data_IF_295079061677
#
_entry.id   IF_295079061677
#
_cell.length_a   1.000
_cell.length_b   1.000
_cell.length_c   1.000
_cell.angle_alpha   90.00
_cell.angle_beta   90.00
_cell.angle_gamma   90.00
#
_symmetry.space_group_name_H-M   'P 1'
#
loop_
_entity.id
_entity.type
_entity.pdbx_description
1 polymer ?
#
# COMPACT_ATOMS: atom_id res chain seq x y z
N UNK A 1 3.13 -6.68 24.24
CA UNK A 1 3.48 -8.06 23.55
C UNK A 1 3.78 -7.78 22.21
N UNK A 2 4.32 -8.28 21.93
CA UNK A 2 5.10 -8.49 20.15
C UNK A 2 3.88 -8.94 19.13
N UNK A 3 4.45 -8.86 18.11
CA UNK A 3 3.32 -9.50 16.99
C UNK A 3 4.02 -10.89 16.72
N UNK A 4 3.13 -11.86 16.71
CA UNK A 4 3.18 -13.52 16.60
C UNK A 4 4.10 -13.63 15.17
N UNK A 5 5.43 -14.65 14.93
CA UNK A 5 5.55 -15.22 14.11
C UNK A 5 4.66 -16.49 13.29
N UNK A 6 4.21 -16.36 12.06
CA UNK A 6 3.84 -17.67 11.74
C UNK A 6 4.69 -18.32 11.02
N UNK A 7 5.09 -19.93 11.77
CA UNK A 7 5.99 -20.41 11.03
C UNK A 7 4.92 -21.42 10.07
N UNK A 8 5.57 -21.76 8.86
CA UNK A 8 4.62 -21.91 7.52
C UNK A 8 5.08 -23.84 7.42
N UNK A 9 4.26 -24.24 7.53
CA UNK A 9 4.50 -26.06 7.82
C UNK A 9 4.91 -26.25 5.87
N UNK A 10 6.16 -26.75 5.10
CA UNK A 10 6.17 -27.07 3.97
C UNK A 10 4.83 -27.93 3.64
N UNK A 11 4.46 -28.47 3.67
CA UNK A 11 2.95 -29.08 3.35
C UNK A 11 1.98 -28.78 2.94
N UNK A 12 1.77 -27.25 3.18
CA UNK A 12 0.84 -26.20 3.23
C UNK A 12 0.85 -25.25 1.97
N UNK A 13 2.21 -25.26 1.57
CA UNK A 13 2.60 -24.59 0.31
C UNK A 13 1.99 -24.92 -0.79
N UNK A 14 1.21 -24.16 -1.30
CA UNK A 14 0.14 -24.27 -2.56
C UNK A 14 0.65 -23.26 -3.75
N UNK A 15 -0.06 -23.18 -4.86
CA UNK A 15 0.76 -22.46 -5.93
C UNK A 15 1.19 -21.31 -5.97
N UNK A 16 2.70 -21.37 -6.85
CA UNK A 16 2.86 -20.06 -6.92
C UNK A 16 2.50 -18.87 -7.90
N UNK A 17 2.60 -17.55 -6.94
CA UNK A 17 2.27 -16.31 -7.76
C UNK A 17 2.95 -16.07 -8.72
N UNK A 18 2.39 -15.92 -9.67
CA UNK A 18 3.72 -15.12 -11.10
C UNK A 18 3.72 -13.80 -10.86
N UNK A 19 3.13 -13.00 -10.63
CA UNK A 19 3.10 -11.60 -10.46
C UNK A 19 4.05 -11.06 -9.43
N UNK A 20 4.84 -10.31 -9.98
CA UNK A 20 5.87 -9.51 -9.34
C UNK A 20 7.30 -10.20 -9.23
N UNK A 21 8.30 -9.60 -8.66
CA UNK A 21 9.83 -9.67 -8.93
C UNK A 21 10.26 -11.20 -7.73
N UNK A 22 9.31 -10.93 -6.69
CA UNK A 22 9.92 -11.85 -5.38
C UNK A 22 9.06 -13.35 -5.89
N UNK A 23 9.87 -14.25 -4.68
CA UNK A 23 8.90 -15.70 -4.17
C UNK A 23 8.09 -15.59 -3.53
N UNK A 24 7.10 -15.55 -4.42
CA UNK A 24 5.13 -15.80 -3.75
C UNK A 24 4.99 -16.86 -3.79
N UNK A 25 3.89 -17.53 -2.61
CA UNK A 25 2.88 -18.47 -3.57
C UNK A 25 1.78 -18.33 -2.26
N UNK A 26 0.73 -19.17 -2.37
CA UNK A 26 -0.77 -19.65 -1.56
C UNK A 26 -0.31 -20.47 -0.89
N UNK A 27 -0.84 -19.77 0.71
CA UNK A 27 -0.97 -21.35 1.71
C UNK A 27 -2.43 -21.04 2.21
N UNK A 28 -2.74 -22.42 2.73
CA UNK A 28 -4.04 -22.58 3.38
C UNK A 28 -3.48 -22.62 4.91
N UNK A 29 -3.79 -21.16 5.77
CA UNK A 29 -3.79 -21.66 7.15
C UNK A 29 -5.33 -21.11 7.72
N UNK A 30 -5.53 -22.53 8.26
CA UNK A 30 -6.67 -22.58 8.73
C UNK A 30 -7.97 -23.12 7.60
N UNK A 31 -9.33 -22.30 7.47
CA UNK A 31 -10.08 -22.05 6.20
C UNK A 31 -9.83 -20.65 5.26
N UNK A 32 -8.91 -20.07 5.56
CA UNK A 32 -8.36 -18.81 4.61
C UNK A 32 -7.33 -19.15 3.80
N UNK A 33 -6.97 -18.48 2.60
CA UNK A 33 -6.41 -17.96 2.26
C UNK A 33 -5.37 -17.03 1.76
N UNK A 34 -4.17 -17.63 2.19
CA UNK A 34 -2.76 -16.28 2.39
C UNK A 34 -1.97 -16.32 1.36
N UNK A 35 -1.31 -15.33 1.15
CA UNK A 35 -0.05 -15.13 0.11
C UNK A 35 0.63 -14.92 0.96
N UNK A 36 1.90 -15.97 0.97
CA UNK A 36 3.13 -15.68 1.65
C UNK A 36 4.18 -15.08 0.73
N UNK A 37 4.94 -13.88 1.16
CA UNK A 37 5.74 -12.98 0.18
C UNK A 37 7.09 -13.17 1.29
N UNK A 38 8.28 -13.64 0.70
CA UNK A 38 9.50 -13.80 1.07
C UNK A 38 10.16 -11.97 1.01
N UNK A 39 10.70 -12.02 2.44
CA UNK A 39 11.46 -10.66 2.20
C UNK A 39 12.62 -10.97 1.18
N UNK A 40 13.26 -9.77 1.31
CA UNK A 40 14.79 -9.89 0.89
C UNK A 40 15.53 -9.69 1.70
N UNK A 41 16.72 -10.47 1.67
CA UNK A 41 17.53 -10.15 2.77
C UNK A 41 18.20 -8.73 2.99
N UNK A 42 18.46 -8.43 3.69
CA UNK A 42 18.67 -7.07 4.76
C UNK A 42 17.67 -5.81 4.28
N UNK A 43 16.51 -6.88 3.91
CA UNK A 43 15.26 -5.79 4.14
C UNK A 43 14.30 -5.83 5.09
N UNK A 44 13.44 -4.57 5.28
CA UNK A 44 12.42 -4.80 5.95
C UNK A 44 11.34 -4.64 5.75
N UNK A 45 10.68 -5.45 4.63
CA UNK A 45 10.06 -5.63 3.56
C UNK A 45 8.79 -6.67 4.27
N UNK A 46 9.18 -7.40 5.27
CA UNK A 46 8.21 -8.07 5.93
C UNK A 46 7.11 -7.35 6.99
N UNK A 47 8.57 -6.41 7.53
CA UNK A 47 7.97 -5.84 9.14
C UNK A 47 7.02 -4.24 8.48
N UNK A 48 7.62 -3.82 7.40
CA UNK A 48 7.01 -2.53 6.84
C UNK A 48 5.48 -2.75 6.36
N UNK A 49 5.47 -3.98 5.68
CA UNK A 49 4.05 -4.57 5.08
C UNK A 49 2.80 -4.68 6.43
N UNK A 50 3.62 -5.25 7.85
CA UNK A 50 3.04 -5.49 8.84
C UNK A 50 2.31 -4.36 9.45
N UNK A 51 3.83 -3.25 9.78
CA UNK A 51 3.30 -2.04 10.47
C UNK A 51 2.53 -1.24 9.63
N UNK A 52 2.44 -1.04 7.90
CA UNK A 52 1.41 -0.30 7.45
C UNK A 52 -0.26 -1.13 7.54
N UNK A 53 -0.25 -2.47 7.75
CA UNK A 53 -1.78 -3.10 7.58
C UNK A 53 -2.04 -2.47 9.10
N UNK A 54 -1.67 -2.98 10.03
CA UNK A 54 -1.90 -2.49 11.57
C UNK A 54 -1.85 -0.90 11.89
N UNK A 55 -1.58 -0.34 11.08
CA UNK A 55 -1.41 1.74 10.79
C UNK A 55 -2.78 1.97 9.86
N UNK A 56 -3.22 0.96 9.15
CA UNK A 56 -4.49 1.05 8.11
C UNK A 56 -5.49 0.89 9.06
N UNK A 57 -6.03 0.30 9.99
CA UNK A 57 -6.66 -0.24 10.69
C UNK A 57 -6.61 0.63 12.09
N UNK A 58 -5.37 1.56 11.87
CA UNK A 58 -5.74 2.24 13.35
C UNK A 58 -6.68 3.85 12.98
N UNK A 59 -6.36 4.15 11.57
CA UNK A 59 -7.24 5.10 10.77
C UNK A 59 -8.51 4.99 10.16
N UNK A 60 -8.91 3.23 10.47
CA UNK A 60 -9.81 3.08 9.62
C UNK A 60 -10.02 3.44 7.95
N UNK A 61 -8.68 2.95 7.68
CA UNK A 61 -8.65 2.71 6.15
C UNK A 61 -8.56 1.24 5.57
N UNK A 62 -9.05 0.75 4.46
CA UNK A 62 -9.12 -0.42 4.43
C UNK A 62 -7.89 -0.88 3.50
N UNK A 63 -7.32 -2.46 4.40
CA UNK A 63 -6.09 -2.79 3.75
C UNK A 63 -6.58 -3.82 4.14
N UNK A 64 -5.38 -4.84 3.36
CA UNK A 64 -5.00 -6.31 3.24
C UNK A 64 -4.55 -6.68 4.74
N UNK A 65 -5.05 -7.67 5.46
CA UNK A 65 -4.82 -8.45 6.47
C UNK A 65 -3.22 -9.32 6.47
N UNK A 66 -2.58 -8.24 7.37
CA UNK A 66 -0.92 -8.95 6.93
C UNK A 66 -0.28 -9.51 8.50
N UNK A 67 0.39 -10.62 8.38
CA UNK A 67 0.63 -11.39 9.46
C UNK A 67 2.45 -11.62 8.97
N UNK A 68 3.59 -11.75 10.25
CA UNK A 68 4.83 -11.71 10.23
C UNK A 68 4.63 -13.29 9.57
N UNK A 69 5.42 -14.31 8.85
CA UNK A 69 5.57 -14.94 8.94
C UNK A 69 7.39 -15.98 8.26
N UNK A 70 7.59 -17.11 8.58
CA UNK A 70 8.28 -17.11 8.19
C UNK A 70 8.29 -18.60 6.94
N UNK A 71 9.27 -19.35 6.51
CA UNK A 71 9.10 -20.56 5.45
C UNK A 71 10.47 -21.10 5.09
N UNK A 72 10.63 -22.16 6.00
CA UNK A 72 12.25 -23.04 5.98
C UNK A 72 13.18 -22.17 6.17
N UNK A 73 13.02 -21.58 7.61
CA UNK A 73 14.05 -20.53 7.67
C UNK A 73 14.28 -19.12 6.58
N UNK A 74 13.20 -18.85 5.63
CA UNK A 74 13.24 -17.50 5.13
C UNK A 74 12.33 -16.26 5.81
N UNK A 75 12.49 -15.55 6.26
CA UNK A 75 12.22 -13.99 6.60
C UNK A 75 10.84 -13.79 5.82
N UNK A 76 9.49 -13.49 5.96
CA UNK A 76 8.74 -13.21 5.22
C UNK A 76 7.45 -12.38 5.61
N UNK A 77 6.18 -12.37 5.46
CA UNK A 77 4.98 -12.17 5.72
C UNK A 77 4.31 -13.27 5.33
N UNK A 78 2.45 -12.89 5.37
CA UNK A 78 1.40 -13.66 4.67
C UNK A 78 0.50 -12.31 4.86
N UNK A 79 -0.05 -12.64 3.57
CA UNK A 79 -0.59 -11.39 3.19
C UNK A 79 -2.53 -12.38 3.19
N UNK A 80 -3.27 -11.50 3.97
CA UNK A 80 -4.38 -12.45 3.61
C UNK A 80 -5.35 -12.47 2.24
N UNK A 81 -5.76 -13.32 2.02
CA UNK A 81 -6.38 -13.16 0.39
C UNK A 81 -7.97 -12.02 0.80
N UNK A 82 -8.15 -11.41 -0.04
CA UNK A 82 -9.53 -10.36 -0.02
C UNK A 82 -10.25 -11.06 -0.98
N UNK A 83 -10.02 -11.70 -1.96
CA UNK A 83 -10.45 -12.67 -3.05
C UNK A 83 -11.20 -13.47 -2.27
N UNK A 84 -12.94 -13.89 -2.89
CA UNK A 84 -13.61 -14.54 -2.18
C UNK A 84 -13.63 -16.24 -3.48
N UNK A 85 -13.09 -16.52 -3.55
CA UNK A 85 -13.30 -17.68 -4.97
C UNK A 85 -14.53 -18.03 -4.91
N UNK A 86 -15.04 -18.69 -3.55
CA UNK A 86 -16.25 -19.53 -3.96
C UNK A 86 -17.50 -18.12 -4.36
N UNK A 87 -17.29 -16.86 -3.78
CA UNK A 87 -18.44 -16.10 -4.83
C UNK A 87 -17.90 -15.37 -6.34
N UNK A 88 -17.15 -16.46 -6.90
CA UNK A 88 -16.13 -16.06 -8.16
C UNK A 88 -15.62 -14.84 -7.95
N UNK A 89 -15.18 -14.15 -7.43
CA UNK A 89 -14.80 -12.47 -6.97
C UNK A 89 -13.32 -12.81 -8.06
N UNK A 90 -12.84 -11.90 -8.82
CA UNK A 90 -11.88 -11.40 -9.39
C UNK A 90 -11.48 -9.73 -8.77
N UNK A 91 -10.24 -9.52 -9.48
CA UNK A 91 -9.15 -8.46 -9.06
C UNK A 91 -8.60 -8.21 -10.65
N UNK A 92 -9.34 -7.09 -11.20
CA UNK A 92 -9.14 -5.90 -12.20
C UNK A 92 -7.74 -5.06 -11.79
N UNK A 93 -6.77 -5.45 -12.04
CA UNK A 93 -5.49 -4.58 -11.49
C UNK A 93 -5.83 -2.82 -12.41
N UNK A 94 -5.14 -1.96 -11.61
CA UNK A 94 -5.09 -0.94 -12.13
C UNK A 94 -4.67 -0.70 -13.62
N UNK A 95 -3.72 -0.96 -14.01
CA UNK A 95 -3.23 -1.50 -15.29
C UNK A 95 -4.52 -1.52 -16.47
N UNK A 96 -5.52 -2.89 -16.16
CA UNK A 96 -6.16 -3.36 -16.63
C UNK A 96 -7.45 -2.09 -17.55
N UNK A 97 -7.59 -1.18 -16.11
CA UNK A 97 -8.46 -0.42 -16.23
C UNK A 97 -7.97 0.72 -17.08
N UNK A 98 -6.34 1.28 -16.91
CA UNK A 98 -5.96 2.28 -17.39
C UNK A 98 -6.34 1.97 -18.97
N UNK A 99 -5.50 0.30 -18.97
CA UNK A 99 -5.66 0.05 -20.70
C UNK A 99 -6.76 0.16 -21.03
N UNK A 100 -8.16 0.27 -20.37
CA UNK A 100 -9.40 0.33 -20.88
C UNK A 100 -9.75 1.41 -21.56
N UNK A 101 -9.21 2.87 -21.03
CA UNK A 101 -9.44 4.02 -21.05
C UNK A 101 -8.47 5.46 -21.74
N UNK A 102 -7.35 5.23 -21.63
CA UNK A 102 -5.91 5.81 -21.66
C UNK A 102 -5.38 5.34 -23.52
N UNK A 103 -5.76 6.25 -24.29
CA UNK A 103 -5.00 5.41 -25.61
C UNK A 103 -3.77 5.38 -25.52
N UNK A 104 -3.34 4.03 -26.30
CA UNK A 104 -1.66 3.62 -26.29
C UNK A 104 -1.07 3.66 -24.82
N UNK A 105 -2.19 3.19 -23.81
CA UNK A 105 -1.40 2.64 -22.03
C UNK A 105 -0.65 1.49 -22.19
N UNK A 106 0.56 1.20 -22.26
CA UNK A 106 1.31 -0.11 -22.38
C UNK A 106 0.78 -0.79 -20.55
N UNK A 107 0.33 -1.58 -20.55
CA UNK A 107 -0.25 -2.32 -19.33
C UNK A 107 0.84 -3.16 -18.98
N UNK A 108 2.45 -3.81 -19.45
CA UNK A 108 2.72 -4.57 -18.96
C UNK A 108 4.33 -3.41 -18.59
N UNK A 109 4.17 -2.06 -19.13
CA UNK A 109 5.13 -1.00 -18.48
C UNK A 109 4.90 -0.74 -17.57
N UNK A 110 5.49 -1.67 -16.09
CA UNK A 110 5.27 -1.68 -14.85
C UNK A 110 6.14 -0.55 -14.27
N UNK A 111 6.96 -0.24 -14.41
CA UNK A 111 8.30 1.41 -14.16
C UNK A 111 7.76 2.09 -15.47
N UNK A 112 8.18 3.52 -14.87
CA UNK A 112 8.46 4.89 -15.66
C UNK A 112 7.22 5.06 -16.80
N UNK A 113 5.92 4.30 -16.14
CA UNK A 113 4.83 4.34 -16.64
C UNK A 113 4.28 5.86 -16.21
N UNK A 114 4.68 6.74 -17.24
CA UNK A 114 3.83 8.05 -16.98
C UNK A 114 2.66 8.49 -17.28
N UNK A 115 1.59 7.58 -18.00
CA UNK A 115 0.32 7.47 -18.11
C UNK A 115 -0.26 7.31 -16.81
N UNK A 116 0.35 6.26 -16.07
CA UNK A 116 0.06 5.96 -14.18
C UNK A 116 0.18 7.65 -13.47
N UNK A 117 -1.06 8.44 -14.28
CA UNK A 117 -1.23 9.25 -13.83
C UNK A 117 -2.39 9.79 -12.90
N UNK A 118 -2.20 10.75 -11.75
CA UNK A 118 -3.68 10.85 -10.75
C UNK A 118 -5.18 11.42 -12.09
N UNK A 119 -4.70 11.76 -12.50
CA UNK A 119 -5.53 12.41 -13.68
C UNK A 119 -6.07 11.82 -14.25
N UNK A 120 -5.55 10.55 -15.43
CA UNK A 120 -5.58 9.28 -15.66
C UNK A 120 -6.76 7.78 -14.82
N UNK A 121 -6.26 8.06 -13.81
CA UNK A 121 -7.20 7.28 -12.90
C UNK A 121 -8.54 7.59 -12.50
N UNK A 122 -8.29 9.19 -12.20
CA UNK A 122 -9.88 10.06 -11.73
C UNK A 122 -10.32 9.60 -13.17
N UNK A 123 -10.27 9.86 -14.38
CA UNK A 123 -11.27 9.97 -15.47
C UNK A 123 -11.38 7.95 -16.08
N UNK A 124 -10.50 7.51 -15.90
CA UNK A 124 -10.59 6.23 -15.85
C UNK A 124 -11.61 5.86 -15.00
N UNK A 125 -12.18 5.94 -13.94
CA UNK A 125 -13.03 5.38 -12.93
C UNK A 125 -14.36 6.05 -12.61
N UNK A 126 -14.65 7.55 -13.40
CA UNK A 126 -15.53 8.40 -14.19
C UNK A 126 -16.11 8.20 -15.31
N UNK A 127 -15.54 7.22 -16.30
CA UNK A 127 -15.85 6.57 -17.03
C UNK A 127 -16.94 4.98 -16.50
N UNK A 128 -15.88 4.47 -16.13
CA UNK A 128 -16.56 2.82 -15.96
C UNK A 128 -17.90 2.83 -14.86
N UNK A 129 -18.27 4.38 -14.02
CA UNK A 129 -19.11 4.06 -13.28
C UNK A 129 -19.96 5.34 -13.36
N UNK A 130 -20.97 4.90 -12.59
CA UNK A 130 -22.01 6.04 -12.79
C UNK A 130 -21.51 7.26 -11.86
N UNK A 131 -22.12 8.90 -11.44
CA UNK A 131 -20.93 9.53 -11.34
C UNK A 131 -20.94 9.36 -9.68
N UNK A 132 -22.54 9.09 -8.56
CA UNK A 132 -22.13 8.45 -7.47
C UNK A 132 -21.10 7.69 -6.85
N UNK A 133 -21.20 6.52 -7.84
CA UNK A 133 -20.32 4.95 -7.55
C UNK A 133 -18.84 5.73 -7.72
N UNK A 134 -18.70 6.49 -8.67
CA UNK A 134 -17.46 6.81 -8.89
C UNK A 134 -16.89 7.57 -8.28
N UNK A 135 -17.71 8.18 -7.47
CA UNK A 135 -17.59 9.72 -6.09
C UNK A 135 -16.95 8.77 -4.77
N UNK A 136 -17.67 7.65 -4.90
CA UNK A 136 -17.88 6.49 -3.89
C UNK A 136 -15.99 5.66 -3.96
N UNK A 137 -15.92 5.43 -4.92
CA UNK A 137 -14.38 4.76 -5.72
C UNK A 137 -13.15 5.39 -5.48
N UNK A 138 -13.43 6.68 -6.09
CA UNK A 138 -12.24 7.92 -6.04
C UNK A 138 -11.97 8.13 -4.78
N UNK A 139 -13.11 8.18 -3.58
CA UNK A 139 -13.01 9.17 -2.07
C UNK A 139 -11.84 7.51 -1.64
N UNK A 140 -12.40 6.29 -2.10
CA UNK A 140 -11.56 4.94 -1.40
C UNK A 140 -10.13 5.02 -2.16
N UNK A 141 -9.68 5.88 -3.58
CA UNK A 141 -8.44 5.21 -3.88
C UNK A 141 -7.43 6.43 -3.19
N UNK A 142 -7.92 8.39 -3.39
CA UNK A 142 -7.61 8.69 -2.19
C UNK A 142 -7.65 8.72 -0.99
N UNK A 143 -7.76 7.66 0.04
CA UNK A 143 -7.14 6.94 1.12
C UNK A 143 -6.00 6.24 0.96
N UNK A 144 -5.64 5.57 -0.35
CA UNK A 144 -4.59 5.20 -0.77
C UNK A 144 -3.58 5.98 -0.97
N UNK A 145 -4.09 7.11 -1.85
CA UNK A 145 -3.03 8.13 -2.05
C UNK A 145 -2.19 8.92 -0.45
N UNK A 146 -3.18 8.92 0.11
CA UNK A 146 -3.02 9.49 1.64
C UNK A 146 -2.25 9.09 2.35
N UNK A 147 -2.76 7.49 2.23
CA UNK A 147 -2.04 6.50 3.04
C UNK A 147 -0.43 5.92 2.65
N UNK A 148 -0.37 5.96 1.74
CA UNK A 148 1.03 5.75 0.71
C UNK A 148 1.82 6.89 1.33
N UNK A 149 1.02 8.14 1.40
CA UNK A 149 2.05 9.60 2.02
C UNK A 149 2.27 9.40 3.06
N UNK A 150 1.45 8.41 4.17
CA UNK A 150 1.64 8.55 5.91
C UNK A 150 2.93 7.80 5.66
N UNK A 151 3.13 6.72 5.26
CA UNK A 151 3.90 5.60 5.44
C UNK A 151 5.03 5.71 4.88
N UNK A 152 5.10 6.88 3.41
CA UNK A 152 6.18 6.75 2.55
C UNK A 152 6.70 5.72 1.41
N UNK A 153 5.14 5.39 1.39
CA UNK A 153 5.38 3.89 0.30
C UNK A 153 5.42 4.80 -0.99
N UNK A 154 6.90 3.96 -1.53
CA UNK A 154 7.48 4.28 -2.77
C UNK A 154 6.71 4.11 -3.78
N UNK A 155 6.27 2.64 -4.05
CA UNK A 155 5.83 1.24 -4.61
C UNK A 155 4.11 1.37 -5.42
N UNK A 156 3.39 2.46 -5.07
CA UNK A 156 2.41 2.63 -5.61
C UNK A 156 1.78 2.25 -7.51
N UNK A 157 2.47 1.37 -7.97
CA UNK A 157 2.79 0.77 -9.32
C UNK A 157 1.22 0.75 -9.79
N UNK A 158 0.43 0.36 -11.59
CA UNK A 158 -0.50 0.37 -11.81
C UNK A 158 -1.32 -1.32 -11.03
N UNK A 159 -0.43 -1.96 -10.61
CA UNK A 159 -0.71 -3.20 -10.46
C UNK A 159 -0.99 -3.75 -8.76
N UNK A 160 -0.61 -2.69 -8.16
CA UNK A 160 -0.97 -2.54 -6.59
C UNK A 160 -2.13 -1.84 -6.09
N UNK A 161 -2.97 -1.93 -7.04
CA UNK A 161 -4.38 -1.19 -6.70
C UNK A 161 -5.26 -1.88 -7.28
N UNK A 162 -6.78 -1.84 -7.25
CA UNK A 162 -7.59 -3.01 -8.57
C UNK A 162 -9.02 -2.55 -7.60
N UNK A 163 -9.98 -3.03 -8.91
CA UNK A 163 -10.97 -3.36 -8.52
C UNK A 163 -11.63 -4.92 -8.36
N UNK A 164 -12.49 -5.49 -7.18
CA UNK A 164 -12.70 -6.54 -6.92
C UNK A 164 -14.22 -6.67 -7.59
N UNK A 165 -14.20 -7.59 -8.26
CA UNK A 165 -15.61 -7.81 -9.39
C UNK A 165 -15.65 -9.35 -8.71
N UNK A 166 -17.39 -9.50 -9.41
CA UNK A 166 -18.33 -10.52 -9.10
C UNK A 166 -19.17 -10.71 -10.01
N UNK A 167 -19.95 -11.61 -10.32
CA UNK A 167 -21.33 -11.61 -10.71
C UNK A 167 -22.29 -12.07 -10.35
N UNK A 168 -23.41 -11.09 -9.49
CA UNK A 168 -24.57 -11.54 -9.00
C UNK A 168 -25.57 -12.18 -10.27
N UNK A 169 -25.38 -13.59 -10.23
CA UNK A 169 -26.42 -14.35 -11.02
C UNK A 169 -28.16 -14.24 -11.31
N UNK A 170 -28.26 -13.93 -9.51
CA UNK A 170 -29.71 -13.68 -9.20
C UNK A 170 -29.94 -12.65 -9.76
N UNK A 171 -29.06 -10.99 -9.87
CA UNK A 171 -29.80 -9.61 -10.56
C UNK A 171 -28.94 -9.85 -11.83
N UNK A 172 -28.43 -10.55 -12.47
CA UNK A 172 -27.80 -10.23 -13.56
C UNK A 172 -26.78 -9.29 -13.84
N UNK A 173 -26.08 -8.72 -12.75
CA UNK A 173 -24.76 -7.69 -12.36
C UNK A 173 -23.74 -7.98 -12.38
N UNK A 174 -23.15 -7.41 -12.95
CA UNK A 174 -21.96 -7.05 -11.84
C UNK A 174 -21.60 -6.54 -10.78
N UNK A 175 -21.41 -7.25 -9.44
CA UNK A 175 -20.35 -6.02 -7.83
C UNK A 175 -19.22 -5.97 -8.03
N UNK A 176 -19.23 -4.54 -8.24
CA UNK A 176 -17.88 -3.82 -7.95
C UNK A 176 -17.32 -3.07 -7.21
N UNK A 177 -16.37 -3.31 -6.32
CA UNK A 177 -15.99 -2.12 -5.40
C UNK A 177 -14.58 -2.28 -5.68
N UNK A 178 -13.64 -1.36 -5.06
CA UNK A 178 -12.28 -1.02 -4.52
C UNK A 178 -12.13 -2.19 -3.74
N UNK A 179 -10.72 -2.20 -4.22
CA UNK A 179 -9.87 -4.01 -3.70
C UNK A 179 -9.40 -3.07 -1.92
N UNK A 180 -9.28 -3.94 -1.12
CA UNK A 180 -8.52 -3.37 -0.16
C UNK A 180 -6.87 -2.89 -0.55
N UNK A 181 -6.44 -1.84 0.11
CA UNK A 181 -5.00 -1.93 0.10
C UNK A 181 -4.07 -2.77 0.30
N UNK A 182 -3.45 -3.11 -0.90
CA UNK A 182 -2.32 -4.08 -0.46
C UNK A 182 -0.61 -3.48 -1.42
N UNK A 183 0.07 -4.50 -0.80
CA UNK A 183 1.66 -4.27 -1.54
C UNK A 183 1.85 -2.89 -0.89
N UNK A 184 2.47 -3.20 0.46
CA UNK A 184 2.73 -1.69 1.31
C UNK A 184 4.40 -1.87 1.63
N UNK A 185 4.83 -2.54 1.05
CA UNK A 185 6.23 -3.36 1.56
C UNK A 185 7.44 -2.37 0.94
N UNK A 186 7.33 -1.58 -0.18
CA UNK A 186 8.57 -0.21 -0.05
C UNK A 186 7.70 0.85 0.90
N UNK A 187 8.02 0.81 2.32
CA UNK A 187 7.29 2.55 3.19
C UNK A 187 8.40 2.68 4.41
N UNK A 188 8.35 3.20 4.87
CA UNK A 188 9.25 3.44 6.27
C UNK A 188 10.56 3.18 6.25
N UNK A 189 11.73 3.41 5.21
CA UNK A 189 13.07 3.34 5.22
C UNK A 189 13.28 1.75 5.16
N UNK A 190 12.35 0.89 4.90
CA UNK A 190 12.67 -0.84 5.27
C UNK A 190 13.85 -0.99 3.79
N UNK A 191 14.79 -0.08 3.52
CA UNK A 191 15.70 -0.47 2.33
C UNK A 191 16.95 -0.16 3.22
N UNK A 192 16.49 0.75 3.99
CA UNK A 192 17.98 1.22 4.84
C UNK A 192 18.75 0.44 5.80
N UNK A 193 19.97 0.40 5.79
CA UNK A 193 20.77 -0.39 6.79
C UNK A 193 20.75 0.56 7.95
N UNK A 194 20.59 0.08 9.73
CA UNK A 194 20.87 0.61 10.53
C UNK A 194 21.83 1.60 11.13
N UNK A 195 22.98 1.81 10.03
CA UNK A 195 23.63 2.88 10.43
C UNK A 195 23.10 4.30 9.70
N UNK A 196 22.41 3.79 8.23
CA UNK A 196 22.11 4.86 8.02
C UNK A 196 21.14 5.65 8.03
N UNK A 197 19.93 4.63 8.84
CA UNK A 197 18.98 5.16 9.52
C UNK A 197 19.80 5.84 10.96
N UNK A 198 20.50 5.43 11.62
CA UNK A 198 20.80 6.50 12.91
C UNK A 198 21.48 7.74 12.54
N UNK A 199 22.36 7.59 11.22
CA UNK A 199 22.89 8.91 11.13
C UNK A 199 21.91 9.76 10.57
N UNK A 200 20.68 9.61 9.67
CA UNK A 200 19.49 10.44 9.38
C UNK A 200 18.78 10.95 10.48
N UNK A 201 18.94 9.86 11.45
CA UNK A 201 18.27 10.35 12.86
C UNK A 201 19.03 11.24 13.40
N UNK A 202 20.12 11.39 13.50
CA UNK A 202 21.40 11.97 14.30
C UNK A 202 21.34 13.34 13.58
N UNK A 203 21.23 13.43 12.36
CA UNK A 203 21.27 14.53 11.60
C UNK A 203 19.79 15.15 11.44
N UNK A 204 18.97 14.82 11.89
CA UNK A 204 17.77 15.16 11.59
C UNK A 204 17.39 15.65 10.21
N UNK A 205 18.05 14.54 9.29
CA UNK A 205 17.19 14.42 7.93
C UNK A 205 16.40 13.48 7.43
N UNK A 206 15.59 13.10 8.19
CA UNK A 206 14.28 12.76 8.00
C UNK A 206 13.60 12.96 7.15
N UNK A 207 13.54 14.63 6.70
CA UNK A 207 12.41 15.13 6.01
C UNK A 207 12.85 14.90 5.11
N UNK A 208 14.62 15.54 4.96
CA UNK A 208 15.25 15.17 3.47
C UNK A 208 15.06 13.74 2.81
N UNK A 209 14.87 12.83 3.77
CA UNK A 209 14.92 11.69 2.88
C UNK A 209 13.55 10.92 2.36
N UNK A 210 12.66 11.79 3.25
CA UNK A 210 10.98 11.58 2.87
C UNK A 210 10.95 12.16 1.43
N UNK A 211 11.49 13.71 1.62
CA UNK A 211 11.27 14.60 -0.10
C UNK A 211 12.51 13.93 -1.19
N UNK A 212 13.24 13.19 -0.83
CA UNK A 212 13.80 12.01 -2.11
C UNK A 212 12.82 11.10 -2.57
N UNK A 213 11.81 10.50 -1.84
CA UNK A 213 10.69 9.37 -2.54
C UNK A 213 10.23 9.76 -3.42
N UNK A 214 10.39 8.53 -4.92
CA UNK A 214 9.46 8.85 -5.64
C UNK A 214 8.05 7.68 -5.66
N UNK A 215 6.82 7.89 -5.90
CA UNK A 215 6.44 7.07 -5.95
C UNK A 215 6.16 6.53 -7.50
N UNK A 216 4.95 5.65 -7.36
CA UNK A 216 4.83 4.78 -8.96
C UNK A 216 3.63 5.48 -9.88
N UNK A 217 2.87 6.23 -8.85
CA UNK A 217 2.11 7.60 -9.36
C UNK A 217 2.54 8.81 -10.15
N UNK A 218 2.19 9.68 -11.60
CA UNK A 218 3.14 10.38 -11.80
C UNK A 218 2.02 12.08 -11.51
N UNK A 219 2.00 13.22 -11.86
CA UNK A 219 1.42 14.76 -12.29
C UNK A 219 0.74 14.15 -12.61
N UNK A 220 1.94 14.23 -14.40
CA UNK A 220 1.47 14.69 -15.26
C UNK A 220 1.82 13.57 -16.42
N UNK A 221 1.44 13.05 -17.43
CA UNK A 221 1.97 12.02 -18.40
C UNK A 221 3.66 12.28 -18.90
N UNK A 222 4.18 13.64 -19.21
CA UNK A 222 4.96 13.74 -19.66
C UNK A 222 6.50 13.77 -17.99
N UNK A 223 6.03 13.78 -17.02
CA UNK A 223 6.90 13.64 -15.83
C UNK A 223 8.16 12.81 -16.29
N UNK A 224 9.26 12.88 -16.33
CA UNK A 224 10.38 11.81 -15.88
C UNK A 224 10.51 10.50 -14.74
N UNK A 225 9.95 11.13 -13.42
CA UNK A 225 10.05 10.53 -12.47
C UNK A 225 8.16 10.34 -11.99
N UNK A 226 7.66 9.69 -11.15
CA UNK A 226 6.67 9.50 -10.54
C UNK A 226 6.84 10.58 -9.08
N UNK A 227 5.45 10.74 -8.83
CA UNK A 227 5.11 12.09 -7.59
C UNK A 227 5.95 11.35 -6.46
N UNK A 228 6.43 12.44 -5.69
CA UNK A 228 6.50 12.41 -4.25
C UNK A 228 5.36 11.77 -3.24
N UNK A 229 5.22 11.04 -2.74
CA UNK A 229 3.95 10.64 -2.03
C UNK A 229 3.23 11.97 -1.10
N UNK A 230 3.70 12.64 -0.25
CA UNK A 230 3.62 13.51 0.27
C UNK A 230 2.99 14.54 -0.68
N UNK A 231 3.49 14.88 -1.75
CA UNK A 231 3.36 16.23 -3.16
C UNK A 231 2.10 15.44 -3.60
N UNK A 232 2.32 14.27 -3.99
CA UNK A 232 1.18 13.72 -4.66
C UNK A 232 -0.37 13.76 -3.87
N UNK A 233 -0.29 13.67 -2.36
CA UNK A 233 -1.55 13.86 -1.46
C UNK A 233 -2.03 15.31 -1.69
N UNK A 234 -0.73 16.39 -1.29
CA UNK A 234 -0.83 18.25 -1.39
C UNK A 234 -2.25 18.12 -2.69
N UNK A 235 -1.57 18.03 -3.95
CA UNK A 235 -2.19 17.74 -5.40
C UNK A 235 -3.30 17.49 -5.45
N UNK A 236 -3.30 16.21 -4.94
CA UNK A 236 -4.61 15.33 -4.90
C UNK A 236 -6.17 16.26 -4.04
N UNK A 237 -5.67 16.89 -3.38
CA UNK A 237 -6.43 17.32 -2.01
C UNK A 237 -7.00 18.65 -2.52
N UNK A 238 -5.42 19.51 -3.35
CA UNK A 238 -5.77 20.44 -4.35
C UNK A 238 -7.16 20.38 -5.57
N UNK A 239 -6.89 19.42 -6.45
CA UNK A 239 -7.56 19.62 -7.35
C UNK A 239 -8.76 19.07 -7.28
N UNK A 240 -9.33 17.89 -6.21
CA UNK A 240 -10.14 16.50 -6.12
C UNK A 240 -10.50 16.40 -4.51
N UNK A 241 -10.83 17.71 -4.17
CA UNK A 241 -11.01 18.19 -2.36
C UNK A 241 -12.00 17.19 -2.21
N UNK A 242 -13.20 16.90 -2.51
CA UNK A 242 -14.60 16.03 -1.94
C UNK A 242 -13.78 14.87 -2.17
N UNK A 243 -12.51 14.20 -2.59
CA UNK A 243 -12.61 12.83 -2.28
C UNK A 243 -11.25 12.84 -1.33
N UNK A 244 -10.42 13.65 -1.11
CA UNK A 244 -9.46 13.71 -0.44
C UNK A 244 -9.74 14.12 0.92
N UNK A 245 -10.91 15.06 1.19
CA UNK A 245 -11.16 15.58 2.79
C UNK A 245 -11.21 14.20 3.56
N UNK A 246 -12.37 13.39 3.43
CA UNK A 246 -12.30 12.02 4.34
C UNK A 246 -11.29 11.34 4.67
N UNK A 247 -10.46 11.14 4.01
CA UNK A 247 -8.59 10.55 4.02
C UNK A 247 -8.42 11.24 5.65
N UNK A 248 -8.26 12.52 4.64
CA UNK A 248 -7.08 13.56 5.71
C UNK A 248 -8.03 13.77 6.77
N UNK A 249 -9.26 13.82 6.92
CA UNK A 249 -9.68 14.11 8.66
C UNK A 249 -9.55 13.09 9.41
N UNK A 250 -9.59 11.78 8.71
CA UNK A 250 -9.11 10.38 9.44
C UNK A 250 -7.97 10.49 10.07
N UNK A 251 -7.34 11.34 9.77
CA UNK A 251 -5.77 11.05 9.83
C UNK A 251 -5.67 12.01 11.44
N UNK A 252 -6.72 13.21 11.66
CA UNK A 252 -6.61 13.59 12.94
C UNK A 252 -6.58 12.99 13.98
N UNK A 253 -7.19 11.54 14.08
CA UNK A 253 -7.41 10.76 15.54
C UNK A 253 -5.98 10.14 15.89
N UNK A 254 -4.60 10.54 14.65
CA UNK A 254 -3.79 8.93 14.70
C UNK A 254 -2.88 10.16 15.45
N UNK A 255 -2.21 9.42 16.64
CA UNK A 255 -1.43 9.73 17.80
C UNK A 255 -0.14 9.23 17.63
N UNK A 256 1.11 10.23 17.48
CA UNK A 256 2.58 9.93 17.65
C UNK A 256 2.53 8.49 18.67
N UNK A 257 1.81 8.58 19.74
CA UNK A 257 2.20 7.40 20.73
C UNK A 257 1.60 6.03 20.25
N UNK A 258 0.61 6.10 19.55
CA UNK A 258 -0.52 4.99 18.78
C UNK A 258 0.78 4.41 17.77
N UNK A 259 1.53 5.05 16.90
CA UNK A 259 1.94 4.81 15.94
C UNK A 259 3.42 4.12 16.55
N UNK A 260 3.72 4.44 18.22
CA UNK A 260 4.95 3.88 18.25
C UNK A 260 4.27 2.85 19.34
N UNK A 261 3.46 2.24 19.36
CA UNK A 261 2.79 1.40 20.12
C UNK A 261 2.57 0.12 19.14
N UNK A 262 2.18 0.64 17.52
CA UNK A 262 2.56 -0.53 16.52
C UNK A 262 4.02 -1.11 16.61
N UNK A 263 4.47 -0.01 16.05
CA UNK A 263 5.52 -0.50 15.92
C UNK A 263 6.52 -0.90 16.91
N UNK A 264 6.52 -0.27 17.81
CA UNK A 264 7.36 -1.68 19.23
C UNK A 264 7.13 -2.88 19.66
N UNK A 265 5.77 -3.31 18.78
CA UNK A 265 5.19 -4.40 18.87
C UNK A 265 5.87 -5.34 17.75
N UNK A 266 6.97 -5.00 17.06
CA UNK A 266 7.97 -5.43 16.40
C UNK A 266 8.51 -6.49 16.62
N UNK A 267 8.91 -7.70 16.61
CA UNK A 267 10.01 -8.74 17.40
C UNK A 267 11.24 -7.71 16.85
N UNK A 268 12.49 -8.05 18.47
CA UNK A 268 13.77 -7.40 17.77
C UNK A 268 14.32 -8.27 16.35
N UNK A 269 13.89 -9.61 16.64
CA UNK A 269 14.99 -10.38 15.03
C UNK A 269 14.08 -10.23 13.73
N UNK A 270 13.50 -9.03 13.71
CA UNK A 270 12.61 -8.07 12.26
C UNK A 270 12.74 -7.09 12.63
N UNK A 271 12.72 -6.58 13.48
CA UNK A 271 13.22 -4.60 13.27
C UNK A 271 14.07 -4.79 14.60
N UNK A 272 15.34 -4.26 13.86
CA UNK A 272 16.37 -3.52 15.27
C UNK A 272 15.33 -2.33 15.32
N UNK A 273 15.81 -1.96 16.61
CA UNK A 273 15.67 -0.17 17.53
C UNK A 273 15.92 0.76 16.41
N UNK A 274 16.82 0.77 15.87
CA UNK A 274 16.86 1.75 15.03
C UNK A 274 16.24 1.66 13.60
N UNK A 275 15.50 0.48 13.19
CA UNK A 275 14.31 0.51 12.30
C UNK A 275 13.18 0.94 12.95
N UNK A 276 12.74 0.59 13.78
CA UNK A 276 12.10 1.00 15.01
C UNK A 276 11.55 2.83 14.81
N UNK A 277 13.01 3.27 14.93
CA UNK A 277 12.98 4.69 15.58
C UNK A 277 12.78 5.18 14.19
N UNK A 278 13.35 4.62 13.28
CA UNK A 278 13.48 5.47 12.16
C UNK A 278 11.79 5.70 11.18
N UNK A 279 11.31 4.27 11.61
CA UNK A 279 9.89 4.07 10.97
C UNK A 279 8.70 5.13 11.88
N UNK A 280 9.42 5.18 13.07
CA UNK A 280 8.05 6.12 13.75
C UNK A 280 8.93 7.57 13.20
N UNK A 281 9.74 7.60 13.04
CA UNK A 281 9.94 9.02 12.88
C UNK A 281 9.64 9.30 11.18
N UNK A 282 9.85 8.58 10.42
CA UNK A 282 8.95 8.66 8.80
C UNK A 282 7.83 9.03 9.09
N UNK A 283 7.04 8.26 9.30
CA UNK A 283 5.58 8.00 9.75
C UNK A 283 4.91 9.37 10.51
N UNK A 284 5.66 9.81 11.35
CA UNK A 284 5.31 11.09 11.97
C UNK A 284 5.57 12.58 11.55
N UNK A 285 6.73 12.27 10.46
CA UNK A 285 7.05 13.49 9.61
C UNK A 285 6.16 13.68 8.91
N UNK A 286 5.45 12.32 8.19
CA UNK A 286 4.81 12.46 7.12
C UNK A 286 3.09 12.75 7.87
N UNK A 287 2.54 12.29 8.96
CA UNK A 287 1.48 12.89 9.62
C UNK A 287 1.77 14.29 9.56
N UNK A 288 2.72 14.78 10.34
CA UNK A 288 2.25 16.55 10.24
C UNK A 288 2.31 17.13 9.28
N UNK A 289 2.94 17.08 7.98
CA UNK A 289 2.94 17.57 6.67
C UNK A 289 1.53 17.27 6.29
N UNK A 290 0.82 16.39 6.58
CA UNK A 290 -0.19 15.45 5.94
C UNK A 290 -1.44 16.55 6.42
N UNK A 291 -1.50 16.74 8.22
CA UNK A 291 -2.45 17.74 9.09
C UNK A 291 -2.47 19.11 8.15
N UNK A 292 -1.44 19.53 8.00
CA UNK A 292 -1.20 20.74 6.98
C UNK A 292 -1.97 21.28 5.85
N UNK A 293 -2.54 20.31 5.43
CA UNK A 293 -3.16 20.12 4.00
C UNK A 293 -4.44 20.48 4.57
N UNK A 294 -5.21 21.90 3.38
CA UNK A 294 -6.26 22.27 4.32
C UNK A 294 -7.37 20.93 3.70
N UNK A 295 -8.42 21.08 4.22
CA UNK A 295 -9.55 20.22 4.37
C UNK A 295 -11.03 20.62 3.74
#
# INVERSE_FOLDING_TARGET
MTYPIISIPPAVRGDTEPLGSKAKFWVMLGDQRWLFKEARESTGEDWAEKVAAELAKLVGFDAADVELAEFSGRLGCVCKSFIDLKRNEGLVHGNEILAGHVTGYDREKRFKQSDHALHNIVAAIQSVFSVKNADSVLARLARYVVFDALIGNTDRHHENWGLKVSFDAGKKTHLVSVAPSFDHASSMGRELRDEARADLLARNDVAKYIAGGRGGIFICADDKRGANPLELARLGAERYPDHFRGALASLRLLQPSSIRTIIDQLPVERASNAAKDFAHAVVCHSLDQLLKIPT
#
